data_IF_393378460927
#
_entry.id   IF_393378460927
#
_cell.length_a   1.000
_cell.length_b   1.000
_cell.length_c   1.000
_cell.angle_alpha   90.00
_cell.angle_beta   90.00
_cell.angle_gamma   90.00
#
_symmetry.space_group_name_H-M   'P 1'
#
loop_
_entity.id
_entity.type
_entity.pdbx_description
1 polymer ?
#
# COMPACT_ATOMS: atom_id res chain seq x y z
N UNK A 1 -14.17 8.30 -10.59
CA UNK A 1 -12.90 8.85 -9.69
C UNK A 1 -12.72 6.97 -9.69
N UNK A 2 -11.43 6.69 -9.95
CA UNK A 2 -10.96 5.22 -9.94
C UNK A 2 -10.86 4.95 -8.47
N UNK A 3 -11.24 4.18 -7.24
CA UNK A 3 -10.85 4.07 -5.88
C UNK A 3 -10.55 2.46 -5.73
N UNK A 4 -9.48 2.19 -5.53
CA UNK A 4 -9.47 0.67 -5.18
C UNK A 4 -9.01 0.56 -3.30
N UNK A 5 -9.08 1.43 -2.61
CA UNK A 5 -8.53 2.06 -1.31
C UNK A 5 -8.56 0.34 -0.53
N UNK A 6 -10.17 0.20 -0.77
CA UNK A 6 -10.39 -0.47 0.42
C UNK A 6 -10.23 -1.97 0.12
N UNK A 7 -9.92 -2.42 -1.05
CA UNK A 7 -8.90 -3.71 -1.91
C UNK A 7 -7.85 -3.82 -1.73
N UNK A 8 -7.04 -3.04 -1.50
CA UNK A 8 -5.55 -2.87 -1.44
C UNK A 8 -5.58 -3.02 0.37
N UNK A 9 -6.24 -2.03 0.79
CA UNK A 9 -6.18 -2.49 2.43
C UNK A 9 -6.28 -3.26 2.88
N UNK A 10 -7.61 -4.11 2.59
CA UNK A 10 -7.76 -5.98 2.53
C UNK A 10 -6.87 -6.46 2.43
N UNK A 11 -6.44 -6.84 1.22
CA UNK A 11 -5.52 -7.84 0.95
C UNK A 11 -4.09 -7.72 2.00
N UNK A 12 -3.56 -6.23 2.29
CA UNK A 12 -2.49 -6.01 2.97
C UNK A 12 -2.67 -6.36 3.97
N UNK A 13 -4.34 -6.38 4.73
CA UNK A 13 -4.02 -6.19 6.08
C UNK A 13 -3.92 -7.72 6.48
N UNK A 14 -4.75 -8.31 5.80
CA UNK A 14 -5.27 -9.73 5.35
C UNK A 14 -3.97 -10.98 5.41
N UNK A 15 -3.00 -10.64 4.41
CA UNK A 15 -1.62 -10.62 4.06
C UNK A 15 -0.58 -10.86 5.51
N UNK A 16 -0.64 -9.42 5.98
CA UNK A 16 -0.06 -9.06 7.50
C UNK A 16 -0.42 -9.82 8.53
N UNK A 17 -1.97 -9.99 8.72
CA UNK A 17 -2.42 -11.11 9.64
C UNK A 17 -2.27 -12.44 10.08
N UNK A 18 -2.46 -12.97 8.77
CA UNK A 18 -1.78 -14.39 8.84
C UNK A 18 0.16 -14.66 8.70
N UNK A 19 1.15 -13.23 8.47
CA UNK A 19 1.83 -13.53 8.86
C UNK A 19 2.68 -13.20 10.75
N UNK A 20 1.51 -12.02 10.96
CA UNK A 20 1.78 -12.32 12.32
C UNK A 20 0.32 -11.43 12.63
N UNK A 21 -0.34 -12.52 13.79
CA UNK A 21 -1.78 -11.82 13.97
C UNK A 21 -2.16 -10.67 14.94
N UNK A 22 -0.55 -10.23 15.46
CA UNK A 22 -0.70 -9.63 16.68
C UNK A 22 -0.02 -7.82 15.99
N UNK A 23 -0.01 -8.22 14.74
CA UNK A 23 0.41 -7.00 14.25
C UNK A 23 -1.09 -5.89 14.03
N UNK A 24 -1.03 -4.43 14.25
CA UNK A 24 -1.67 -4.14 13.38
C UNK A 24 -1.60 -3.11 12.33
N UNK A 25 -2.84 -2.59 11.47
CA UNK A 25 -2.73 -2.21 10.39
C UNK A 25 -3.86 -1.37 10.30
N UNK A 26 -3.82 0.12 9.60
CA UNK A 26 -4.22 1.32 9.55
C UNK A 26 -4.24 1.72 8.30
N UNK A 27 -5.10 2.38 7.69
CA UNK A 27 -4.95 2.87 6.52
C UNK A 27 -4.90 5.00 6.69
N UNK A 28 -4.72 5.12 8.06
CA UNK A 28 -3.85 6.36 7.96
C UNK A 28 -2.82 6.17 8.42
N UNK A 29 -1.80 7.44 8.31
CA UNK A 29 -0.32 7.66 9.04
C UNK A 29 -0.11 7.92 10.40
N UNK A 30 0.39 7.65 11.25
CA UNK A 30 0.65 7.87 12.42
C UNK A 30 2.41 7.58 12.81
N UNK A 31 2.60 8.80 13.72
CA UNK A 31 4.15 8.63 14.00
C UNK A 31 4.12 8.17 15.16
N UNK A 32 3.30 7.50 16.04
CA UNK A 32 3.56 7.05 16.96
C UNK A 32 2.35 6.03 17.63
N UNK A 33 2.40 4.46 16.95
CA UNK A 33 1.51 3.51 16.73
C UNK A 33 1.48 3.11 18.35
N UNK A 34 0.51 2.43 18.91
CA UNK A 34 0.35 2.25 20.22
C UNK A 34 -0.19 0.89 19.99
N UNK A 35 0.38 0.02 18.91
CA UNK A 35 0.90 -0.99 19.27
C UNK A 35 1.69 -1.64 17.84
N UNK A 36 2.93 -2.65 18.57
CA UNK A 36 3.86 -3.01 17.55
C UNK A 36 3.80 -4.98 17.22
N UNK A 37 4.08 -4.99 15.86
CA UNK A 37 4.43 -4.49 14.85
C UNK A 37 3.58 -3.44 14.00
N UNK A 38 3.41 -2.15 13.78
CA UNK A 38 2.55 -1.66 13.13
C UNK A 38 2.67 -1.30 11.60
N UNK A 39 1.44 -1.40 10.90
CA UNK A 39 1.88 -1.28 8.94
C UNK A 39 0.55 -0.32 9.16
N UNK A 40 0.86 1.06 8.61
CA UNK A 40 -0.21 2.18 7.72
C UNK A 40 -0.30 1.42 6.10
N UNK A 41 -1.22 1.55 5.48
CA UNK A 41 -1.16 1.16 3.96
C UNK A 41 -1.90 2.65 3.75
N UNK A 42 -1.49 3.56 3.04
CA UNK A 42 -2.12 4.73 2.62
C UNK A 42 -2.04 4.81 1.25
N UNK A 43 -2.85 5.69 0.50
CA UNK A 43 -2.86 6.21 -0.69
C UNK A 43 -2.45 7.23 -0.98
N UNK A 44 -1.07 7.50 -1.50
CA UNK A 44 -0.80 8.89 -1.18
C UNK A 44 -0.74 9.82 -3.11
N UNK A 45 -1.25 9.21 -3.81
CA UNK A 45 -1.67 9.81 -5.22
C UNK A 45 -2.87 8.67 -6.08
N UNK A 46 -3.21 9.50 -6.75
CA UNK A 46 -4.41 8.82 -7.55
C UNK A 46 -4.76 9.52 -8.78
N UNK A 47 -4.03 9.89 -9.95
CA UNK A 47 -4.03 10.93 -11.16
C UNK A 47 -4.65 10.44 -12.03
N UNK A 48 -5.70 10.91 -12.76
CA UNK A 48 -6.26 10.44 -13.64
C UNK A 48 -5.27 10.24 -14.88
N UNK A 49 -5.58 9.68 -15.77
CA UNK A 49 -4.26 9.16 -17.39
C UNK A 49 -5.62 10.29 -18.24
N UNK A 50 -5.21 11.24 -18.41
CA UNK A 50 -5.70 12.24 -19.39
C UNK A 50 -6.05 11.52 -20.92
N UNK A 51 -5.19 10.59 -21.12
CA UNK A 51 -5.29 10.08 -22.38
C UNK A 51 -6.50 9.05 -22.20
N UNK A 52 -6.66 8.19 -21.34
CA UNK A 52 -7.88 7.37 -21.00
C UNK A 52 -9.40 7.93 -20.78
N UNK A 53 -9.25 9.16 -20.90
CA UNK A 53 -10.84 10.03 -20.66
C UNK A 53 -11.92 9.66 -21.83
N UNK A 54 -13.11 9.22 -21.61
CA UNK A 54 -13.47 9.09 -23.22
C UNK A 54 -14.85 10.27 -23.29
N UNK A 55 -15.13 10.16 -24.62
CA UNK A 55 -15.92 11.37 -24.51
C UNK A 55 -17.34 11.77 -23.84
N UNK A 56 -17.64 10.61 -22.93
CA UNK A 56 -18.41 10.55 -21.88
C UNK A 56 -17.96 11.31 -20.88
N UNK A 57 -16.66 11.87 -20.66
CA UNK A 57 -15.89 12.60 -19.48
C UNK A 57 -15.54 11.14 -18.34
N UNK A 58 -15.65 9.95 -18.48
CA UNK A 58 -15.61 8.92 -17.79
C UNK A 58 -14.40 8.39 -17.71
N UNK A 59 -13.92 8.29 -16.51
CA UNK A 59 -12.48 7.64 -16.18
C UNK A 59 -12.42 6.75 -16.27
N UNK A 60 -11.18 6.05 -17.20
CA UNK A 60 -10.86 4.81 -17.64
C UNK A 60 -9.54 4.23 -16.98
N UNK A 61 -8.60 4.81 -16.46
CA UNK A 61 -7.44 4.70 -15.90
C UNK A 61 -7.19 5.81 -15.01
N UNK A 62 -6.29 5.38 -14.12
CA UNK A 62 -5.71 6.51 -12.76
C UNK A 62 -4.22 5.62 -12.48
N UNK A 63 -3.25 6.70 -12.60
CA UNK A 63 -2.34 6.60 -11.71
C UNK A 63 -2.15 6.13 -10.35
N UNK A 64 -1.72 5.13 -9.63
CA UNK A 64 -2.15 5.22 -8.42
C UNK A 64 -0.67 4.96 -7.38
N UNK A 65 -0.49 5.70 -6.51
CA UNK A 65 1.12 5.36 -5.50
C UNK A 65 0.28 5.01 -3.81
N UNK A 66 0.75 4.23 -3.33
CA UNK A 66 0.42 3.86 -2.34
C UNK A 66 1.74 3.75 -1.56
N UNK A 67 1.94 4.28 -0.54
CA UNK A 67 2.49 4.32 0.64
C UNK A 67 2.56 3.63 1.78
N UNK A 68 3.52 2.53 2.20
CA UNK A 68 3.19 1.46 3.60
C UNK A 68 4.50 1.88 4.28
N UNK A 69 3.76 2.40 5.56
CA UNK A 69 5.03 2.46 6.80
C UNK A 69 5.02 0.99 7.71
N UNK A 70 5.87 0.71 8.22
CA UNK A 70 6.26 -0.25 9.07
C UNK A 70 7.00 0.27 9.95
N UNK A 71 6.33 -0.41 11.52
CA UNK A 71 6.41 0.60 12.48
C UNK A 71 7.10 -1.00 12.97
N UNK A 72 8.94 -1.34 13.87
CA UNK A 72 9.14 -2.17 14.89
C UNK A 72 9.58 -1.26 16.08
N UNK A 73 9.70 -2.42 17.38
CA UNK A 73 10.12 -1.50 18.47
C UNK A 73 11.38 -2.50 18.86
N UNK A 74 10.95 -4.06 19.00
CA UNK A 74 11.60 -5.02 19.38
C UNK A 74 13.30 -5.05 19.42
N UNK A 75 14.31 -5.92 19.94
CA UNK A 75 15.42 -5.91 19.95
C UNK A 75 15.95 -6.03 18.41
N UNK A 76 14.82 -6.54 18.33
CA UNK A 76 15.47 -7.28 16.03
C UNK A 76 14.52 -6.86 15.35
N UNK A 77 14.25 -4.82 15.50
CA UNK A 77 13.44 -4.38 15.01
C UNK A 77 13.37 -4.45 13.59
N UNK A 78 14.85 -3.79 13.47
CA UNK A 78 15.43 -4.15 11.74
C UNK A 78 14.71 -5.40 11.31
N UNK A 79 15.07 -6.56 11.89
CA UNK A 79 14.90 -8.18 10.79
C UNK A 79 13.60 -8.33 11.08
N UNK A 80 12.49 -7.65 11.75
CA UNK A 80 11.24 -7.56 12.12
C UNK A 80 10.45 -7.21 10.56
N UNK A 81 11.21 -5.46 10.59
CA UNK A 81 10.35 -4.88 9.85
C UNK A 81 10.95 -5.30 8.35
N UNK A 82 11.85 -5.84 8.27
CA UNK A 82 12.21 -6.40 6.90
C UNK A 82 11.11 -7.76 6.84
N UNK A 83 10.95 -8.49 7.28
CA UNK A 83 10.12 -9.69 6.83
C UNK A 83 9.10 -9.22 6.87
N UNK A 84 8.10 -8.38 7.46
CA UNK A 84 6.82 -7.43 7.13
C UNK A 84 7.26 -7.16 5.65
N UNK A 85 8.04 -6.34 5.25
CA UNK A 85 8.31 -5.71 3.90
C UNK A 85 8.30 -6.16 3.14
N UNK A 86 9.10 -7.83 3.18
CA UNK A 86 8.99 -8.63 2.35
C UNK A 86 7.30 -9.67 1.85
N UNK A 87 6.62 -9.52 2.83
CA UNK A 87 5.25 -10.11 2.80
C UNK A 87 4.38 -9.01 2.26
N UNK A 88 4.86 -8.04 2.83
CA UNK A 88 3.81 -6.28 2.16
C UNK A 88 4.37 -6.68 0.55
N UNK A 89 5.73 -6.37 0.34
CA UNK A 89 5.69 -6.13 -1.24
C UNK A 89 5.33 -7.57 -2.30
N UNK A 90 5.29 -8.62 -1.76
CA UNK A 90 4.78 -9.67 -2.37
C UNK A 90 3.36 -9.55 -2.72
N UNK A 91 2.19 -8.99 -1.58
CA UNK A 91 1.15 -8.77 -1.68
C UNK A 91 0.84 -7.44 -2.79
N UNK A 92 1.27 -6.64 -2.56
CA UNK A 92 1.44 -5.86 -3.87
C UNK A 92 1.98 -6.39 -5.14
N UNK A 93 2.78 -7.01 -5.15
CA UNK A 93 3.16 -7.48 -6.48
C UNK A 93 2.20 -8.40 -7.28
N UNK A 94 1.63 -9.45 -6.25
CA UNK A 94 0.59 -10.44 -6.25
C UNK A 94 -0.95 -9.41 -7.08
N UNK A 95 -0.91 -8.14 -6.44
CA UNK A 95 -1.71 -7.12 -6.83
C UNK A 95 -1.29 -6.38 -8.52
N UNK A 96 -0.63 -6.58 -8.08
CA UNK A 96 0.05 -5.99 -9.72
C UNK A 96 0.75 -4.68 -9.94
N UNK A 97 1.05 -4.25 -8.67
CA UNK A 97 1.86 -3.59 -8.34
C UNK A 97 3.40 -3.50 -8.71
N UNK A 98 4.06 -2.27 -8.65
CA UNK A 98 5.43 -2.19 -8.70
C UNK A 98 6.24 -1.62 -7.56
N UNK A 99 6.97 -2.04 -7.01
CA UNK A 99 7.97 -1.11 -5.59
C UNK A 99 8.63 -0.31 -5.90
N UNK A 100 8.54 1.36 -5.87
CA UNK A 100 9.31 2.32 -6.41
C UNK A 100 10.18 2.43 -5.80
N UNK A 101 10.08 2.23 -3.85
CA UNK A 101 10.65 3.20 -3.42
C UNK A 101 10.80 1.44 -1.84
N UNK A 102 11.88 1.58 -1.05
CA UNK A 102 11.97 1.07 0.28
C UNK A 102 13.41 1.72 0.97
N UNK A 103 13.09 2.09 2.03
CA UNK A 103 13.94 3.62 2.56
C UNK A 103 13.56 3.25 4.07
N UNK A 104 14.30 3.14 4.75
CA UNK A 104 14.96 3.23 6.58
C UNK A 104 14.83 4.89 6.45
N UNK A 105 13.58 5.32 7.60
CA UNK A 105 13.53 6.63 7.86
C UNK A 105 13.59 6.85 9.39
N UNK A 106 14.26 8.21 9.71
CA UNK A 106 14.41 8.58 11.65
C UNK A 106 12.97 8.65 11.82
N UNK A 107 12.40 7.83 12.70
CA UNK A 107 11.01 8.32 13.36
C UNK A 107 11.56 9.25 14.42
N UNK A 108 10.07 10.18 14.76
CA UNK A 108 10.55 11.34 15.84
C UNK A 108 11.34 10.58 17.40
N UNK A 109 10.27 9.00 17.80
CA UNK A 109 10.44 8.11 18.92
C UNK A 109 11.64 7.25 17.58
N UNK A 110 12.88 7.51 18.81
CA UNK A 110 14.03 6.86 18.04
C UNK A 110 14.33 5.36 18.48
N UNK A 111 13.21 5.16 19.66
CA UNK A 111 12.86 3.54 19.97
C UNK A 111 12.62 2.68 19.13
N UNK A 112 11.96 3.66 18.52
CA UNK A 112 10.84 2.54 16.87
C UNK A 112 11.39 2.69 15.38
N UNK A 113 11.65 1.49 15.27
CA UNK A 113 12.31 1.85 13.80
C UNK A 113 11.03 1.46 12.78
N UNK A 114 11.65 2.45 11.79
CA UNK A 114 10.65 2.91 10.77
C UNK A 114 11.03 2.60 9.38
N UNK A 115 10.09 1.87 8.71
CA UNK A 115 10.67 1.60 6.92
C UNK A 115 9.86 1.72 6.35
N UNK A 116 9.82 2.37 5.35
CA UNK A 116 8.37 2.90 4.06
C UNK A 116 9.04 2.46 3.10
N UNK A 117 7.77 1.80 1.91
CA UNK A 117 7.62 1.30 1.05
C UNK A 117 6.56 2.30 -0.03
N UNK A 118 6.94 2.12 -1.05
CA UNK A 118 6.50 2.93 -2.19
C UNK A 118 5.81 2.04 -3.26
N UNK A 119 4.66 2.11 -3.68
CA UNK A 119 4.27 1.25 -4.92
C UNK A 119 3.56 2.04 -5.81
N UNK A 120 3.49 1.63 -7.60
CA UNK A 120 3.01 2.52 -7.99
C UNK A 120 2.18 1.45 -9.09
N UNK A 121 1.14 1.76 -9.55
CA UNK A 121 0.32 1.34 -11.00
C UNK A 121 -0.67 1.75 -11.47
N UNK A 122 -1.07 1.62 -12.66
CA UNK A 122 -2.50 1.59 -12.88
C UNK A 122 -3.63 1.03 -12.89
N UNK A 123 -4.29 1.64 -12.51
CA UNK A 123 -5.77 0.60 -12.52
C UNK A 123 -6.57 1.17 -13.25
N UNK A 124 -7.06 -0.11 -14.55
CA UNK A 124 -8.23 0.48 -15.73
C UNK A 124 -9.57 0.01 -15.07
N UNK A 125 -10.32 0.52 -15.72
CA UNK A 125 -11.55 0.19 -15.48
C UNK A 125 -12.09 -1.47 -16.69
N UNK A 126 -12.65 -2.45 -15.74
CA UNK A 126 -12.83 -3.32 -16.40
C UNK A 126 -13.65 -3.34 -17.78
N UNK A 127 -13.54 -4.30 -18.72
CA UNK A 127 -14.47 -4.46 -19.99
C UNK A 127 -15.86 -4.37 -19.79
N UNK A 128 -16.25 -5.27 -18.87
CA UNK A 128 -17.40 -5.16 -18.73
C UNK A 128 -18.51 -4.37 -18.07
N UNK A 129 -17.47 -2.86 -17.82
CA UNK A 129 -18.43 -1.67 -17.22
C UNK A 129 -18.73 -1.83 -15.88
N UNK A 130 -18.48 -3.06 -15.51
CA UNK A 130 -19.09 -3.22 -14.16
C UNK A 130 -18.03 -1.89 -12.45
N UNK A 131 -19.23 -1.87 -11.99
CA UNK A 131 -18.39 -1.06 -11.05
C UNK A 131 -17.27 -1.63 -9.82
N UNK A 132 -16.32 -1.39 -9.75
CA UNK A 132 -15.30 -1.58 -8.73
C UNK A 132 -14.33 -3.15 -9.55
N UNK A 133 -14.67 -3.72 -11.02
CA UNK A 133 -14.06 -3.86 -11.53
C UNK A 133 -12.62 -3.36 -12.44
N UNK A 134 -11.31 -3.71 -11.53
CA UNK A 134 -10.41 -2.67 -12.08
C UNK A 134 -9.19 -3.88 -12.43
N UNK A 135 -8.71 -3.60 -13.68
CA UNK A 135 -7.72 -4.05 -14.00
C UNK A 135 -6.03 -3.45 -13.35
N UNK A 136 -4.90 -3.84 -12.79
CA UNK A 136 -3.83 -3.02 -12.27
C UNK A 136 -2.82 -3.89 -13.07
N UNK A 137 -1.96 -2.63 -13.63
CA UNK A 137 -0.76 -3.01 -14.46
C UNK A 137 0.61 -2.22 -13.88
N UNK A 138 1.64 -2.75 -13.47
CA UNK A 138 2.27 -2.14 -12.73
C UNK A 138 2.98 -0.80 -13.77
N UNK A 139 3.64 -0.25 -12.94
CA UNK A 139 4.01 1.68 -13.41
C UNK A 139 5.63 1.60 -13.11
#
# INVERSE_FOLDING_TARGET
MIDIENKVYTEVRNAVKVFNSNASVSGTYTDTPSSFPHVSVEETDNASVTSAISTTDREYAANLTYTVNIYTNTKTAKADAKALAAVVSDTFSAMGFSRSMKQELPNIDRTIYRLILRFQATAWRGFDGAEGHYNITAR
#
